data_IF_938068402762
#
_entry.id   IF_938068402762
#
_cell.length_a   1.000
_cell.length_b   1.000
_cell.length_c   1.000
_cell.angle_alpha   90.00
_cell.angle_beta   90.00
_cell.angle_gamma   90.00
#
_symmetry.space_group_name_H-M   'P 1'
#
loop_
_entity.id
_entity.type
_entity.pdbx_description
1 polymer ?
#
# COMPACT_ATOMS: atom_id res chain seq x y z
N UNK A 1 -57.65 -30.81 7.73
CA UNK A 1 -56.51 -31.86 7.32
C UNK A 1 -55.09 -31.78 8.05
N UNK A 2 -54.08 -32.60 8.52
CA UNK A 2 -52.69 -32.60 8.69
C UNK A 2 -52.11 -31.86 8.20
N UNK A 3 -50.89 -31.79 8.66
CA UNK A 3 -50.32 -31.84 10.13
C UNK A 3 -48.78 -31.18 9.78
N UNK A 4 -48.28 -30.44 10.70
CA UNK A 4 -46.87 -30.62 11.49
C UNK A 4 -45.79 -30.16 11.04
N UNK A 5 -44.89 -29.52 12.16
CA UNK A 5 -43.73 -29.61 11.98
C UNK A 5 -43.04 -28.97 13.50
N UNK A 6 -42.50 -29.80 14.47
CA UNK A 6 -41.98 -29.75 15.57
C UNK A 6 -41.09 -28.66 16.38
N UNK A 7 -41.35 -27.84 17.24
CA UNK A 7 -40.70 -27.21 18.46
C UNK A 7 -39.49 -28.12 19.01
N UNK A 8 -38.03 -27.66 18.88
CA UNK A 8 -37.38 -27.74 19.87
C UNK A 8 -37.08 -27.20 20.73
N UNK A 9 -37.61 -26.95 21.98
CA UNK A 9 -37.50 -26.59 23.31
C UNK A 9 -36.20 -26.84 23.98
N UNK A 10 -35.23 -26.68 24.05
CA UNK A 10 -34.31 -26.87 24.93
C UNK A 10 -34.28 -26.08 26.42
N UNK A 11 -34.42 -27.09 27.48
CA UNK A 11 -34.59 -26.21 28.83
C UNK A 11 -33.32 -26.73 29.66
N UNK A 12 -32.45 -25.46 29.88
CA UNK A 12 -31.34 -25.68 30.71
C UNK A 12 -31.97 -26.14 32.56
N UNK A 13 -31.54 -27.43 33.13
CA UNK A 13 -32.13 -27.79 34.50
C UNK A 13 -31.26 -26.66 35.14
N UNK A 14 -32.24 -26.06 36.47
CA UNK A 14 -31.73 -25.98 37.61
C UNK A 14 -31.27 -26.78 38.29
N UNK A 15 -29.89 -27.13 39.04
CA UNK A 15 -29.59 -27.46 40.27
C UNK A 15 -28.28 -26.41 40.72
N UNK A 16 -28.74 -25.80 41.92
CA UNK A 16 -28.66 -25.16 43.19
C UNK A 16 -27.87 -26.51 43.79
N UNK A 17 -25.64 -25.79 43.33
CA UNK A 17 -25.29 -26.53 44.78
C UNK A 17 -24.53 -25.26 45.05
N UNK A 18 -24.88 -24.85 46.35
CA UNK A 18 -24.36 -24.20 47.33
C UNK A 18 -23.12 -24.75 47.70
N UNK A 19 -21.80 -24.00 47.45
CA UNK A 19 -20.54 -24.16 47.85
C UNK A 19 -19.80 -22.81 48.51
N UNK A 20 -20.11 -23.22 49.55
CA UNK A 20 -19.98 -21.97 51.10
C UNK A 20 -18.91 -20.94 50.85
N UNK A 21 -19.08 -19.44 50.69
CA UNK A 21 -18.33 -18.55 51.16
C UNK A 21 -17.19 -18.52 52.52
N UNK A 22 -15.73 -18.26 51.92
CA UNK A 22 -14.69 -18.42 52.62
C UNK A 22 -13.99 -17.20 52.53
N UNK A 23 -13.48 -16.39 53.55
CA UNK A 23 -12.94 -15.03 52.48
C UNK A 23 -11.53 -15.27 52.93
N UNK A 24 -10.48 -14.15 52.73
CA UNK A 24 -9.26 -13.62 52.74
C UNK A 24 -7.92 -14.62 53.21
N UNK A 25 -6.93 -13.69 52.36
CA UNK A 25 -5.75 -14.17 52.54
C UNK A 25 -4.68 -14.94 51.62
N UNK A 26 -5.42 -15.07 50.12
CA UNK A 26 -4.12 -15.13 49.49
C UNK A 26 -3.32 -14.44 49.21
N UNK A 27 -1.86 -14.02 50.02
CA UNK A 27 -1.18 -13.10 50.31
C UNK A 27 -1.15 -13.29 48.18
N UNK A 28 -0.39 -12.09 47.88
CA UNK A 28 0.21 -11.52 46.56
C UNK A 28 1.49 -11.85 46.84
N UNK A 29 1.63 -13.58 46.45
CA UNK A 29 3.24 -13.89 46.10
C UNK A 29 3.32 -13.36 44.93
N UNK A 30 3.94 -11.92 45.06
CA UNK A 30 4.77 -11.44 44.12
C UNK A 30 6.10 -12.31 43.55
N UNK A 31 5.42 -12.90 42.48
CA UNK A 31 6.46 -13.42 41.85
C UNK A 31 7.42 -12.58 41.54
N UNK A 32 8.71 -13.06 42.04
CA UNK A 32 9.94 -12.32 42.01
C UNK A 32 10.29 -12.19 40.23
N UNK A 33 10.31 -10.77 39.84
CA UNK A 33 10.90 -10.68 38.15
C UNK A 33 12.44 -11.21 38.30
N UNK A 34 12.21 -11.79 37.00
CA UNK A 34 14.01 -12.11 36.45
C UNK A 34 14.62 -11.54 37.39
N UNK A 35 15.71 -12.66 37.65
CA UNK A 35 17.05 -11.95 38.50
C UNK A 35 17.79 -11.76 37.29
N UNK A 36 17.86 -10.61 36.88
CA UNK A 36 19.20 -10.10 35.55
C UNK A 36 20.40 -10.56 36.29
N UNK A 37 21.27 -11.64 35.57
CA UNK A 37 22.57 -11.54 36.13
C UNK A 37 23.35 -10.44 36.09
N UNK A 38 24.10 -9.99 37.10
CA UNK A 38 25.20 -8.52 36.77
C UNK A 38 25.91 -9.12 35.54
N UNK A 39 26.20 -10.08 34.76
CA UNK A 39 26.88 -10.11 33.64
C UNK A 39 25.83 -10.13 32.56
N UNK A 40 24.71 -10.12 32.35
CA UNK A 40 23.60 -10.08 31.38
C UNK A 40 23.09 -8.73 31.16
N UNK A 41 23.24 -8.16 32.62
CA UNK A 41 22.78 -6.33 32.80
C UNK A 41 24.23 -5.14 32.37
N UNK A 42 25.67 -6.14 32.42
CA UNK A 42 26.75 -5.77 31.51
C UNK A 42 26.91 -5.58 30.07
N UNK A 43 26.24 -6.58 29.72
CA UNK A 43 26.57 -7.15 28.39
C UNK A 43 25.48 -6.49 27.27
N UNK A 44 24.00 -6.02 28.69
CA UNK A 44 22.75 -5.02 27.93
C UNK A 44 23.93 -3.70 27.75
N UNK A 45 24.55 -3.25 28.80
CA UNK A 45 25.04 -1.85 29.04
C UNK A 45 26.08 -1.30 27.71
N UNK A 46 27.02 -2.08 27.87
CA UNK A 46 27.73 -2.73 26.99
C UNK A 46 27.14 -2.38 25.26
N UNK A 47 26.25 -3.18 24.93
CA UNK A 47 25.48 -3.50 23.65
C UNK A 47 24.49 -2.20 23.19
N UNK A 48 24.36 -1.32 24.28
CA UNK A 48 23.36 -0.17 24.61
C UNK A 48 24.59 1.11 23.75
N UNK A 49 25.43 1.19 24.88
CA UNK A 49 26.75 2.01 24.31
C UNK A 49 27.02 1.98 22.87
N UNK A 50 27.30 0.83 22.81
CA UNK A 50 27.90 0.42 21.35
C UNK A 50 26.62 1.00 19.97
N UNK A 51 25.37 0.50 20.38
CA UNK A 51 24.69 1.23 19.55
C UNK A 51 24.17 2.81 19.61
N UNK A 52 24.48 3.12 20.70
CA UNK A 52 24.95 4.60 20.90
C UNK A 52 25.39 5.00 20.21
N UNK A 53 27.34 4.49 20.44
CA UNK A 53 28.07 5.28 19.49
C UNK A 53 27.80 5.44 18.05
N UNK A 54 26.96 3.83 17.57
CA UNK A 54 26.85 3.74 16.30
C UNK A 54 25.52 4.90 15.78
N UNK A 55 25.08 5.17 16.65
CA UNK A 55 23.45 6.14 16.43
C UNK A 55 24.24 7.14 16.49
N UNK A 56 25.18 8.35 17.02
CA UNK A 56 26.08 9.09 17.07
C UNK A 56 27.60 9.25 15.91
N UNK A 57 27.64 8.38 15.63
CA UNK A 57 28.27 8.70 14.67
C UNK A 57 27.80 8.63 13.05
N UNK A 58 26.33 7.54 13.19
CA UNK A 58 25.55 8.41 11.93
C UNK A 58 24.75 9.17 11.65
N UNK A 59 24.61 10.00 12.79
CA UNK A 59 24.25 10.95 13.15
C UNK A 59 25.11 12.27 12.73
N UNK A 60 26.49 11.78 13.31
CA UNK A 60 27.48 13.54 12.62
C UNK A 60 27.86 12.64 10.81
N UNK A 61 27.66 11.77 10.30
CA UNK A 61 27.71 11.54 9.11
C UNK A 61 26.60 12.40 8.13
N UNK A 62 25.26 11.74 8.80
CA UNK A 62 24.19 12.63 7.91
C UNK A 62 24.40 14.18 8.65
N UNK A 63 24.80 14.79 9.60
CA UNK A 63 25.09 15.98 9.30
C UNK A 63 25.96 16.51 8.74
N UNK A 64 26.96 15.88 8.84
CA UNK A 64 28.22 16.45 7.87
C UNK A 64 27.85 16.39 5.96
N UNK A 65 27.41 15.61 5.66
CA UNK A 65 26.34 15.71 4.59
C UNK A 65 25.65 16.69 4.32
N UNK A 66 24.72 16.88 5.41
CA UNK A 66 23.63 18.19 5.26
C UNK A 66 24.39 19.27 4.84
N UNK A 67 25.76 19.81 6.06
CA UNK A 67 26.63 20.65 5.95
C UNK A 67 26.76 20.82 4.69
N UNK A 68 27.75 19.59 3.60
CA UNK A 68 28.05 19.79 2.55
C UNK A 68 26.85 19.97 1.65
N UNK A 69 25.78 19.70 1.39
CA UNK A 69 24.69 19.99 0.69
C UNK A 69 24.67 21.62 0.83
N UNK A 70 25.01 22.05 1.74
CA UNK A 70 24.67 23.93 2.01
C UNK A 70 25.93 24.58 1.75
N UNK A 71 27.17 24.05 1.43
CA UNK A 71 28.19 24.62 0.94
C UNK A 71 28.26 24.69 -0.52
N UNK A 72 27.54 23.85 -1.34
CA UNK A 72 27.38 23.85 -3.10
C UNK A 72 26.77 24.46 -3.33
N UNK A 73 26.50 26.13 -2.85
CA UNK A 73 25.46 26.92 -3.66
C UNK A 73 25.74 27.81 -4.47
N UNK A 74 25.93 27.02 -5.72
CA UNK A 74 27.04 27.76 -6.85
C UNK A 74 26.32 27.59 -8.17
N UNK A 75 25.88 26.48 -8.64
CA UNK A 75 26.18 25.80 -9.95
C UNK A 75 24.82 26.18 -10.84
N UNK A 76 23.87 26.35 -10.30
CA UNK A 76 22.47 26.90 -10.64
C UNK A 76 21.48 27.67 -9.93
N UNK A 77 21.07 28.43 -11.01
CA UNK A 77 19.91 29.55 -10.41
C UNK A 77 18.94 28.66 -9.82
N UNK A 78 18.11 29.35 -8.71
CA UNK A 78 17.12 27.94 -8.08
C UNK A 78 15.63 27.95 -9.05
N UNK A 79 15.68 29.15 -9.71
CA UNK A 79 14.69 28.86 -10.39
C UNK A 79 14.75 27.69 -11.62
N UNK A 80 15.84 27.66 -12.10
CA UNK A 80 16.19 26.24 -12.76
C UNK A 80 16.21 25.04 -12.28
N UNK A 81 17.02 25.41 -10.69
CA UNK A 81 16.83 24.27 -10.10
C UNK A 81 15.18 23.21 -9.66
N UNK A 82 14.37 24.37 -9.59
CA UNK A 82 12.72 24.21 -9.59
C UNK A 82 12.32 23.78 -10.70
N UNK A 83 12.34 24.04 -12.05
CA UNK A 83 11.69 23.66 -13.12
C UNK A 83 12.62 22.48 -13.60
N UNK A 84 13.85 21.77 -13.24
CA UNK A 84 14.33 20.73 -13.59
C UNK A 84 13.57 19.75 -12.46
N UNK A 85 13.19 19.86 -10.95
CA UNK A 85 12.81 18.79 -10.15
C UNK A 85 11.88 18.97 -10.97
N UNK A 86 10.72 19.58 -11.05
CA UNK A 86 9.65 19.50 -11.97
C UNK A 86 9.32 18.27 -13.30
N UNK A 87 10.67 18.88 -13.66
CA UNK A 87 10.59 17.64 -15.35
C UNK A 87 10.90 16.34 -14.66
N UNK A 88 11.84 16.23 -13.56
CA UNK A 88 12.42 14.75 -13.17
C UNK A 88 11.03 14.18 -12.29
N UNK A 89 10.09 15.18 -11.66
CA UNK A 89 8.73 14.33 -10.87
C UNK A 89 7.92 13.90 -12.10
N UNK A 90 7.61 14.92 -13.34
CA UNK A 90 6.53 14.39 -14.54
C UNK A 90 7.44 13.49 -14.77
N UNK A 91 8.87 13.53 -15.63
CA UNK A 91 8.84 11.78 -16.56
C UNK A 91 9.03 10.51 -15.26
N UNK A 92 9.43 10.57 -14.03
CA UNK A 92 9.33 9.94 -13.13
C UNK A 92 7.74 9.01 -12.75
N UNK A 93 6.60 10.01 -12.74
CA UNK A 93 5.63 9.83 -12.70
C UNK A 93 5.08 8.98 -14.02
N UNK A 94 5.79 9.34 -15.12
CA UNK A 94 5.45 8.70 -16.91
C UNK A 94 5.92 7.56 -16.70
N UNK A 95 6.96 7.15 -16.45
CA UNK A 95 8.27 6.01 -16.34
C UNK A 95 7.35 5.27 -15.38
N UNK A 96 6.47 5.65 -14.36
CA UNK A 96 6.15 4.51 -13.37
C UNK A 96 4.22 4.03 -13.81
N UNK A 97 4.03 4.91 -14.90
CA UNK A 97 2.43 4.30 -15.27
C UNK A 97 2.87 3.93 -16.57
N UNK A 98 4.04 3.74 -17.37
CA UNK A 98 4.57 3.11 -18.46
C UNK A 98 4.79 1.64 -17.28
N UNK A 99 5.68 1.73 -16.27
CA UNK A 99 6.22 -0.44 -15.77
C UNK A 99 4.59 -0.38 -15.62
N UNK A 100 3.95 0.44 -14.57
CA UNK A 100 2.29 -0.42 -14.23
C UNK A 100 1.90 -0.90 -15.69
N UNK A 101 1.83 -0.47 -16.56
CA UNK A 101 0.87 -0.39 -17.95
C UNK A 101 1.69 -1.91 -18.31
N UNK A 102 3.14 -1.96 -18.55
CA UNK A 102 3.48 -3.31 -19.02
C UNK A 102 3.64 -4.37 -18.27
N UNK A 103 3.66 -4.26 -16.79
CA UNK A 103 3.48 -5.16 -15.36
C UNK A 103 2.27 -5.70 -16.20
N UNK A 104 1.26 -5.13 -16.19
CA UNK A 104 -0.26 -5.37 -16.18
C UNK A 104 -0.49 -5.89 -17.50
N UNK A 105 0.21 -5.99 -18.06
CA UNK A 105 0.27 -6.37 -19.91
C UNK A 105 1.06 -8.10 -20.17
N UNK A 106 2.27 -8.16 -19.02
CA UNK A 106 2.93 -8.94 -18.82
C UNK A 106 2.03 -10.44 -18.18
N UNK A 107 1.61 -9.46 -16.82
CA UNK A 107 0.22 -10.19 -16.10
C UNK A 107 -0.41 -11.33 -16.79
N UNK A 108 -1.62 -10.31 -17.80
CA UNK A 108 -2.38 -10.60 -19.03
C UNK A 108 -1.79 -11.70 -19.55
N UNK A 109 -0.44 -11.65 -20.27
CA UNK A 109 0.34 -12.79 -21.16
C UNK A 109 0.28 -13.85 -20.42
N UNK A 110 0.91 -14.08 -19.06
CA UNK A 110 1.14 -14.93 -18.45
C UNK A 110 0.10 -15.61 -17.18
N UNK A 111 -1.14 -15.27 -17.30
CA UNK A 111 -1.79 -15.66 -17.15
C UNK A 111 -3.06 -16.45 -18.30
N UNK A 112 -2.75 -15.69 -19.16
CA UNK A 112 -3.37 -16.56 -20.98
C UNK A 112 -2.41 -17.76 -20.89
N UNK A 113 -1.08 -17.53 -21.00
CA UNK A 113 -0.33 -18.73 -21.09
C UNK A 113 -0.52 -20.07 -19.69
N UNK A 114 -1.23 -19.57 -18.58
CA UNK A 114 -0.98 -20.57 -17.70
C UNK A 114 -2.48 -21.22 -17.09
N UNK A 115 -3.66 -19.97 -17.63
CA UNK A 115 -4.92 -20.35 -17.63
C UNK A 115 -5.26 -21.21 -18.68
N UNK A 116 -5.35 -22.87 -19.21
CA UNK A 116 -5.73 -23.16 -19.92
C UNK A 116 -7.22 -22.95 -19.93
N UNK A 117 -7.47 -22.61 -21.52
CA UNK A 117 -9.12 -22.59 -21.76
C UNK A 117 -9.56 -23.89 -21.20
N UNK A 118 -10.98 -23.64 -20.84
CA UNK A 118 -11.86 -25.08 -20.63
C UNK A 118 -12.07 -25.68 -21.73
N UNK A 119 -12.13 -26.67 -21.83
CA UNK A 119 -12.19 -27.59 -22.92
C UNK A 119 -14.34 -27.31 -23.28
N UNK A 120 -14.26 -27.01 -24.70
CA UNK A 120 -15.26 -26.71 -25.83
C UNK A 120 -16.59 -27.63 -25.25
N UNK A 121 -17.29 -27.92 -24.88
CA UNK A 121 -17.99 -28.87 -24.34
C UNK A 121 -19.65 -29.03 -25.28
N UNK A 122 -19.81 -27.47 -25.79
CA UNK A 122 -20.75 -27.60 -27.06
C UNK A 122 -20.75 -27.89 -28.48
N UNK A 123 -19.06 -28.00 -28.91
CA UNK A 123 -18.92 -27.56 -30.33
C UNK A 123 -18.22 -29.28 -30.92
N UNK A 124 -18.58 -30.39 -29.62
CA UNK A 124 -17.90 -30.81 -30.00
C UNK A 124 -18.10 -31.93 -31.18
N UNK A 125 -17.41 -32.41 -32.45
CA UNK A 125 -18.28 -32.90 -33.86
C UNK A 125 -18.89 -34.44 -33.47
N UNK A 126 -18.90 -34.96 -32.03
CA UNK A 126 -19.40 -36.29 -31.89
C UNK A 126 -20.57 -35.91 -30.76
N UNK A 127 -20.66 -34.95 -30.71
CA UNK A 127 -22.16 -34.34 -29.75
C UNK A 127 -23.10 -35.69 -29.63
N UNK A 128 -23.42 -36.67 -28.66
CA UNK A 128 -24.58 -37.18 -27.99
C UNK A 128 -24.01 -38.72 -28.98
N UNK A 129 -23.25 -38.81 -30.10
CA UNK A 129 -23.10 -39.83 -30.23
C UNK A 129 -22.89 -41.48 -29.15
N UNK A 130 -22.27 -41.45 -28.32
CA UNK A 130 -21.53 -42.06 -27.27
C UNK A 130 -21.76 -41.97 -25.63
N UNK A 131 -22.84 -41.90 -25.44
CA UNK A 131 -22.93 -41.01 -23.57
C UNK A 131 -22.01 -41.91 -22.73
N UNK A 132 -21.57 -43.02 -23.13
CA UNK A 132 -20.79 -43.42 -21.63
C UNK A 132 -19.55 -43.04 -22.31
N UNK A 133 -19.16 -42.96 -22.91
CA UNK A 133 -17.62 -42.71 -23.88
C UNK A 133 -17.60 -41.00 -23.53
N UNK A 134 -18.27 -40.34 -23.36
CA UNK A 134 -18.20 -38.96 -23.01
C UNK A 134 -18.27 -38.62 -21.53
N UNK A 135 -19.00 -39.58 -20.80
CA UNK A 135 -18.75 -39.25 -19.08
C UNK A 135 -17.47 -39.41 -18.56
N UNK A 136 -17.09 -40.66 -19.00
CA UNK A 136 -15.80 -41.02 -18.42
C UNK A 136 -14.26 -40.28 -18.72
N UNK A 137 -14.20 -39.23 -20.08
CA UNK A 137 -13.55 -38.43 -20.36
C UNK A 137 -13.57 -37.57 -19.77
N UNK A 138 -14.83 -36.94 -19.15
CA UNK A 138 -15.75 -35.67 -18.73
C UNK A 138 -14.94 -35.40 -17.01
N UNK A 139 -15.18 -37.36 -16.68
CA UNK A 139 -14.96 -37.36 -15.22
C UNK A 139 -12.98 -37.24 -14.99
N UNK A 140 -12.40 -37.78 -16.03
CA UNK A 140 -10.69 -37.54 -16.29
C UNK A 140 -10.56 -36.16 -16.35
N UNK A 141 -10.98 -35.21 -17.13
CA UNK A 141 -10.44 -33.74 -16.99
C UNK A 141 -11.17 -33.18 -15.76
N UNK A 142 -12.08 -33.75 -15.27
CA UNK A 142 -13.06 -33.01 -13.65
C UNK A 142 -11.42 -33.19 -12.68
N UNK A 143 -11.02 -34.71 -12.47
CA UNK A 143 -9.85 -34.94 -11.99
C UNK A 143 -8.30 -34.11 -11.94
N UNK A 144 -8.28 -34.38 -13.25
CA UNK A 144 -7.02 -33.81 -13.53
C UNK A 144 -7.02 -31.98 -13.09
N UNK A 145 -8.28 -31.36 -13.08
CA UNK A 145 -8.39 -30.10 -13.03
C UNK A 145 -8.30 -29.74 -11.68
N UNK A 146 -9.00 -30.61 -10.52
CA UNK A 146 -8.88 -30.96 -9.45
C UNK A 146 -7.41 -31.58 -8.79
N UNK A 147 -6.35 -32.15 -9.32
CA UNK A 147 -5.07 -32.26 -8.72
C UNK A 147 -4.50 -31.17 -9.31
N UNK A 148 -4.85 -30.32 -10.30
CA UNK A 148 -4.08 -29.14 -10.65
C UNK A 148 -4.25 -27.84 -9.59
N UNK A 149 -5.76 -28.09 -9.26
CA UNK A 149 -6.57 -27.16 -8.51
C UNK A 149 -5.19 -26.98 -6.85
N UNK A 150 -5.28 -28.15 -6.44
CA UNK A 150 -4.54 -28.55 -5.23
C UNK A 150 -3.10 -28.26 -5.52
N UNK A 151 -2.36 -28.71 -6.45
CA UNK A 151 -0.96 -28.35 -6.96
C UNK A 151 -0.71 -26.70 -6.61
N UNK A 152 -1.73 -25.95 -7.41
CA UNK A 152 -1.75 -24.43 -7.71
C UNK A 152 -2.00 -23.87 -5.89
N UNK A 153 -2.56 -24.03 -5.55
CA UNK A 153 -3.16 -23.90 -4.41
C UNK A 153 -2.29 -23.99 -3.01
N UNK A 154 -1.21 -25.62 -3.10
CA UNK A 154 -0.34 -25.35 -2.60
C UNK A 154 1.16 -23.89 -2.69
N UNK A 155 1.29 -23.80 -4.16
CA UNK A 155 1.75 -23.24 -4.76
C UNK A 155 1.84 -21.69 -4.09
N UNK A 156 0.23 -21.98 -3.94
CA UNK A 156 -0.17 -19.93 -3.60
C UNK A 156 0.23 -20.20 -2.05
N UNK A 157 0.46 -21.23 -1.75
CA UNK A 157 0.33 -20.68 -0.12
C UNK A 157 2.04 -20.15 0.01
N UNK A 158 2.79 -21.29 -0.74
CA UNK A 158 4.64 -20.90 -0.34
C UNK A 158 4.54 -19.57 -0.76
N UNK A 159 3.81 -18.95 -1.82
CA UNK A 159 4.44 -17.45 -2.14
C UNK A 159 3.70 -16.55 -0.86
N UNK A 160 2.70 -17.21 -0.64
CA UNK A 160 2.29 -16.27 0.18
C UNK A 160 3.08 -16.28 1.65
N UNK A 161 3.63 -17.38 2.14
CA UNK A 161 4.25 -17.34 3.09
C UNK A 161 6.05 -16.79 3.11
N UNK A 162 6.38 -16.86 2.06
CA UNK A 162 7.72 -16.35 1.39
C UNK A 162 7.60 -14.61 1.57
N UNK A 163 6.59 -14.37 0.91
CA UNK A 163 6.21 -12.85 0.34
C UNK A 163 5.85 -12.09 2.64
N UNK A 164 5.04 -12.66 3.05
CA UNK A 164 4.95 -12.47 4.43
C UNK A 164 5.92 -12.36 4.89
N UNK A 165 6.94 -13.20 5.48
CA UNK A 165 8.41 -13.28 5.68
C UNK A 165 9.30 -12.29 5.10
N UNK A 166 9.20 -11.92 3.97
CA UNK A 166 9.59 -10.92 3.58
C UNK A 166 8.92 -9.69 4.09
N UNK A 167 8.07 -9.05 4.14
CA UNK A 167 7.32 -7.85 4.83
C UNK A 167 7.87 -8.18 6.02
N UNK A 168 7.91 -9.23 6.82
CA UNK A 168 8.31 -8.70 8.64
C UNK A 168 10.19 -8.59 8.23
N UNK A 169 10.38 -9.36 7.43
CA UNK A 169 12.04 -8.77 7.07
C UNK A 169 11.84 -7.19 6.63
N UNK A 170 11.36 -6.33 5.86
CA UNK A 170 11.60 -5.62 5.91
C UNK A 170 11.44 -4.59 6.95
N UNK A 171 10.02 -5.00 7.40
CA UNK A 171 9.55 -4.09 9.10
C UNK A 171 10.85 -3.86 9.84
N UNK A 172 11.31 -5.20 10.35
CA UNK A 172 12.46 -5.20 10.96
C UNK A 172 13.66 -4.13 11.08
N UNK A 173 13.74 -4.68 9.95
CA UNK A 173 15.19 -3.47 8.67
C UNK A 173 14.53 -1.92 8.94
N UNK A 174 13.58 -1.36 8.47
CA UNK A 174 12.84 -0.02 8.92
C UNK A 174 12.54 0.32 10.32
N UNK A 175 12.39 -0.05 11.15
CA UNK A 175 12.61 -0.18 12.78
C UNK A 175 14.06 -0.03 12.69
N UNK A 176 14.79 -0.57 12.64
CA UNK A 176 15.92 -0.70 12.95
C UNK A 176 17.14 0.65 12.41
N UNK A 177 16.54 1.08 10.94
CA UNK A 177 16.96 2.00 10.33
C UNK A 177 16.40 3.15 10.61
N UNK A 178 15.07 3.56 11.12
CA UNK A 178 14.45 4.87 11.66
C UNK A 178 15.37 5.12 13.32
N UNK A 179 15.49 3.79 14.10
CA UNK A 179 16.33 4.07 14.94
C UNK A 179 17.78 4.52 15.48
N UNK A 180 18.76 3.87 14.06
CA UNK A 180 19.88 4.20 13.89
C UNK A 180 19.90 6.07 13.73
N UNK A 181 18.97 6.35 13.06
CA UNK A 181 18.44 7.56 12.29
C UNK A 181 18.48 9.07 13.50
N UNK A 182 18.05 8.01 14.57
CA UNK A 182 17.47 9.18 16.04
C UNK A 182 16.74 10.32 16.18
N UNK A 183 16.00 10.25 14.24
CA UNK A 183 14.93 11.47 14.42
C UNK A 183 13.41 10.05 14.28
N UNK A 184 12.75 9.82 15.30
CA UNK A 184 11.46 9.58 15.27
C UNK A 184 10.53 10.28 14.82
N UNK A 185 10.60 9.91 13.55
CA UNK A 185 9.53 10.55 12.39
C UNK A 185 8.34 9.83 12.73
N UNK A 186 7.46 10.85 13.75
CA UNK A 186 6.24 10.36 13.84
C UNK A 186 5.56 10.45 13.19
N UNK A 187 4.66 8.92 12.50
CA UNK A 187 3.76 9.34 11.11
C UNK A 187 2.98 10.43 11.45
N UNK A 188 2.90 11.51 10.81
CA UNK A 188 1.69 12.64 10.95
C UNK A 188 0.41 11.58 10.97
N UNK A 189 -0.44 11.34 11.77
CA UNK A 189 -1.19 10.55 12.25
C UNK A 189 -2.32 11.74 11.23
N UNK A 190 -3.09 11.29 10.17
CA UNK A 190 -3.44 12.26 9.16
C UNK A 190 -4.72 11.99 10.17
N UNK A 191 -5.73 12.48 9.83
CA UNK A 191 -7.44 12.56 10.53
C UNK A 191 -7.72 12.07 9.13
N UNK A 192 -8.44 10.63 9.06
CA UNK A 192 -8.94 10.29 8.32
C UNK A 192 -9.94 10.22 8.65
N UNK A 193 -10.82 10.97 8.04
CA UNK A 193 -12.87 11.39 8.12
C UNK A 193 -12.86 9.97 7.38
N UNK A 194 -14.17 9.20 7.76
CA UNK A 194 -15.04 8.13 7.87
C UNK A 194 -15.71 8.42 6.44
N UNK A 195 -15.91 9.79 6.09
CA UNK A 195 -17.28 10.48 5.23
C UNK A 195 -16.54 11.26 4.33
N UNK A 196 -15.08 11.81 4.39
CA UNK A 196 -14.54 12.68 3.52
C UNK A 196 -14.84 10.90 1.85
N UNK A 197 -13.92 10.45 2.17
CA UNK A 197 -13.99 8.92 1.25
C UNK A 197 -15.34 9.13 0.20
N UNK A 198 -16.67 9.30 1.20
CA UNK A 198 -18.26 8.73 0.74
C UNK A 198 -18.42 10.31 -0.22
N UNK A 199 -18.10 11.10 -0.08
CA UNK A 199 -17.84 12.61 -0.67
C UNK A 199 -17.44 12.85 -1.49
N UNK A 200 -16.15 12.79 -1.89
CA UNK A 200 -15.26 12.22 -2.80
C UNK A 200 -16.01 11.49 -4.19
N UNK A 201 -17.18 10.79 -3.66
CA UNK A 201 -17.66 9.72 -5.32
C UNK A 201 -18.64 11.53 -5.54
N UNK A 202 -19.50 12.28 -4.75
CA UNK A 202 -19.92 13.27 -5.36
C UNK A 202 -18.94 14.34 -6.03
N UNK A 203 -17.46 14.90 -5.49
CA UNK A 203 -16.85 15.70 -5.62
C UNK A 203 -15.92 15.52 -7.29
N UNK A 204 -16.45 14.13 -7.80
CA UNK A 204 -15.65 13.89 -9.01
C UNK A 204 -16.37 14.24 -10.38
N UNK A 205 -17.87 14.88 -9.68
CA UNK A 205 -18.72 15.07 -10.75
C UNK A 205 -18.80 16.80 -10.82
N UNK A 206 -18.43 17.36 -9.68
CA UNK A 206 -18.13 19.08 -9.74
C UNK A 206 -16.65 19.02 -9.48
N UNK A 207 -15.81 18.76 -10.62
CA UNK A 207 -14.36 18.88 -10.85
C UNK A 207 -14.22 20.37 -10.75
N UNK A 208 -14.12 21.15 -10.27
CA UNK A 208 -13.16 22.23 -9.57
C UNK A 208 -12.70 21.64 -8.82
N UNK A 209 -11.42 21.14 -9.07
CA UNK A 209 -10.32 21.15 -8.01
C UNK A 209 -10.65 22.09 -7.33
N UNK A 210 -10.10 21.77 -5.47
CA UNK A 210 -9.89 22.93 -5.02
C UNK A 210 -8.71 23.56 -4.92
N UNK A 211 -9.02 23.96 -5.84
CA UNK A 211 -7.07 25.13 -6.25
C UNK A 211 -7.54 25.98 -5.66
N UNK A 212 -6.59 26.90 -4.79
CA UNK A 212 -6.68 27.59 -4.05
C UNK A 212 -6.93 29.00 -5.11
N UNK A 213 -6.49 28.67 -6.18
CA UNK A 213 -6.50 29.68 -7.44
C UNK A 213 -8.28 29.93 -7.85
N UNK A 214 -9.21 29.03 -7.58
CA UNK A 214 -10.33 28.91 -8.37
C UNK A 214 -10.82 30.06 -7.05
N UNK A 215 -10.53 30.21 -6.01
CA UNK A 215 -11.53 31.04 -5.09
C UNK A 215 -10.76 32.84 -5.41
N UNK A 216 -9.61 32.86 -5.86
CA UNK A 216 -8.99 34.13 -6.15
C UNK A 216 -9.67 35.19 -6.80
N UNK A 217 -9.85 36.32 -6.70
CA UNK A 217 -10.94 37.17 -7.75
C UNK A 217 -9.42 37.84 -8.62
N UNK A 218 -9.45 37.14 -9.93
CA UNK A 218 -8.68 37.84 -11.13
C UNK A 218 -9.12 39.17 -11.28
N UNK A 219 -8.36 40.09 -10.81
CA UNK A 219 -8.05 41.68 -11.26
C UNK A 219 -8.23 41.59 -12.32
N UNK A 220 -8.51 42.24 -13.90
CA UNK A 220 -8.11 42.28 -14.83
C UNK A 220 -7.41 44.04 -15.25
N UNK A 221 -6.37 44.16 -14.76
CA UNK A 221 -5.67 45.00 -15.03
C UNK A 221 -5.11 45.41 -16.01
N UNK A 222 -5.72 45.97 -16.87
CA UNK A 222 -5.17 46.16 -18.28
C UNK A 222 -4.24 47.68 -18.36
N UNK A 223 -3.02 47.43 -17.20
CA UNK A 223 -2.50 48.24 -17.21
C UNK A 223 -1.35 48.16 -17.91
N UNK A 224 -1.37 47.28 -18.19
CA UNK A 224 0.41 46.89 -18.78
C UNK A 224 0.00 45.96 -19.96
N UNK A 225 -0.93 46.10 -20.98
CA UNK A 225 -0.74 45.56 -22.38
C UNK A 225 -0.29 46.80 -22.98
N UNK A 226 0.99 46.23 -23.49
CA UNK A 226 1.55 47.07 -24.65
C UNK A 226 -0.23 47.49 -25.82
N UNK A 227 -0.28 48.49 -26.16
CA UNK A 227 -1.03 48.65 -27.29
C UNK A 227 0.42 48.34 -28.40
N UNK A 228 -0.55 47.62 -29.56
CA UNK A 228 0.45 47.57 -30.50
C UNK A 228 0.34 48.64 -31.31
N UNK A 229 1.34 49.03 -31.63
CA UNK A 229 1.15 50.67 -32.62
C UNK A 229 1.46 49.75 -33.38
N UNK A 230 0.06 49.67 -34.47
CA UNK A 230 -0.08 49.40 -36.10
C UNK A 230 0.94 50.07 -37.02
N UNK A 231 1.89 49.23 -37.40
CA UNK A 231 2.62 49.83 -39.01
C UNK A 231 1.82 49.36 -39.86
N UNK A 232 0.56 49.81 -39.96
CA UNK A 232 -0.33 49.84 -41.35
C UNK A 232 -0.80 51.59 -42.04
N UNK A 233 -0.21 52.62 -41.47
CA UNK A 233 -0.52 53.66 -41.55
C UNK A 233 0.99 54.66 -41.97
N UNK A 234 1.40 53.97 -42.75
CA UNK A 234 2.83 54.41 -43.25
C UNK A 234 3.14 54.32 -44.47
N UNK A 235 2.48 53.53 -45.16
CA UNK A 235 2.58 53.56 -46.65
C UNK A 235 1.66 53.97 -47.80
N UNK A 236 0.58 54.66 -47.20
CA UNK A 236 0.06 55.39 -48.10
C UNK A 236 0.17 57.04 -48.37
N UNK A 237 1.06 57.47 -47.58
CA UNK A 237 1.77 58.62 -48.16
C UNK A 237 3.40 58.88 -49.17
N UNK A 238 3.62 58.30 -49.76
CA UNK A 238 4.80 58.04 -51.01
C UNK A 238 4.50 58.26 -52.08
N UNK A 239 3.58 58.18 -52.64
CA UNK A 239 3.35 58.61 -54.23
C UNK A 239 2.14 59.46 -54.40
N UNK A 240 2.89 60.70 -54.02
CA UNK A 240 2.16 61.90 -54.93
C UNK A 240 3.02 62.93 -54.88
#
# INVERSE_FOLDING_TARGET
MRKALRFYDWKYGDEESKADYCPESMKTVRYGGPQVQEDDAEMEKKAAEERARKKAEVRKRLEEASRAKKAKKGFLTPERKKKLRKLLMMKAAEDLKQQQMLKEQERQMVLQERILPLPDLDNTPDGLRNFHFHFQELEEIAKKMADRLLQLECEHYDINYIVRQKDFEINELTISVNDLRGKFVKPTLKKVSKTDNRFNKLKKKDQNFVDFRTNLKNVESNKFSLKEVSMFNLTQNKYL
#
